data_IF_126682025279
#
_entry.id   IF_126682025279
#
_cell.length_a   1.000
_cell.length_b   1.000
_cell.length_c   1.000
_cell.angle_alpha   90.00
_cell.angle_beta   90.00
_cell.angle_gamma   90.00
#
_symmetry.space_group_name_H-M   'P 1'
#
loop_
_entity.id
_entity.type
_entity.pdbx_description
1 polymer ?
#
# COMPACT_ATOMS: atom_id res chain seq x y z
N UNK A 1 -12.14 26.14 24.06
CA UNK A 1 -10.09 25.60 23.59
C UNK A 1 -9.94 26.17 22.33
N UNK A 2 -9.65 26.93 21.20
CA UNK A 2 -9.69 26.97 19.67
C UNK A 2 -8.63 26.51 19.54
N UNK A 3 -9.22 25.04 19.01
CA UNK A 3 -8.19 24.67 18.19
C UNK A 3 -7.17 25.19 16.45
N UNK A 4 -6.12 25.51 16.95
CA UNK A 4 -5.30 26.42 16.65
C UNK A 4 -5.80 25.59 14.78
N UNK A 5 -5.94 26.18 13.68
CA UNK A 5 -5.98 26.01 12.71
C UNK A 5 -5.01 24.61 11.72
N UNK A 6 -3.61 25.30 12.78
CA UNK A 6 -2.40 24.54 12.38
C UNK A 6 -2.51 22.85 12.72
N UNK A 7 -3.14 22.49 13.78
CA UNK A 7 -3.87 21.75 14.12
C UNK A 7 -4.88 20.91 14.06
N UNK A 8 -5.89 21.76 13.39
CA UNK A 8 -6.76 20.46 12.17
C UNK A 8 -5.92 20.65 10.97
N UNK A 9 -4.95 21.23 10.21
CA UNK A 9 -4.56 21.00 9.56
C UNK A 9 -3.61 19.69 9.88
N UNK A 10 -2.82 19.56 10.64
CA UNK A 10 -1.98 18.40 10.63
C UNK A 10 -2.82 17.17 10.80
N UNK A 11 -4.00 17.45 11.58
CA UNK A 11 -4.87 16.10 11.59
C UNK A 11 -5.41 15.74 10.28
N UNK A 12 -5.96 16.80 9.65
CA UNK A 12 -6.40 16.22 8.21
C UNK A 12 -5.37 15.52 7.47
N UNK A 13 -3.76 16.01 7.46
CA UNK A 13 -2.68 15.27 6.88
C UNK A 13 -2.60 14.23 7.19
N UNK A 14 -2.19 13.93 8.57
CA UNK A 14 -2.04 12.45 9.02
C UNK A 14 -3.24 11.34 8.70
N UNK A 15 -4.64 11.87 8.80
CA UNK A 15 -5.63 10.82 8.13
C UNK A 15 -5.08 10.18 7.18
N UNK A 16 -4.81 11.94 5.83
CA UNK A 16 -4.82 10.86 4.30
C UNK A 16 -3.71 10.19 4.39
N UNK A 17 -2.06 10.33 5.37
CA UNK A 17 -1.34 9.64 5.55
C UNK A 17 -1.62 8.27 5.87
N UNK A 18 -2.35 7.98 6.66
CA UNK A 18 -3.00 6.62 7.19
C UNK A 18 -3.92 6.14 6.29
N UNK A 19 -4.91 6.86 5.53
CA UNK A 19 -5.92 6.28 4.19
C UNK A 19 -4.96 5.87 3.48
N UNK A 20 -3.95 6.72 2.90
CA UNK A 20 -2.70 6.01 1.65
C UNK A 20 -2.11 4.41 2.25
N UNK A 21 -1.65 4.89 3.54
CA UNK A 21 -1.01 3.57 3.69
C UNK A 21 -1.63 2.44 3.86
N UNK A 22 -2.94 2.35 4.69
CA UNK A 22 -3.53 0.88 4.36
C UNK A 22 -4.05 0.91 3.13
N UNK A 23 -4.50 1.91 2.01
CA UNK A 23 -4.58 1.43 1.02
C UNK A 23 -3.18 0.96 -0.10
N UNK A 24 -1.85 1.00 0.43
CA UNK A 24 -1.02 -0.05 -0.45
C UNK A 24 -0.88 -1.10 0.60
N UNK A 25 -1.06 -1.18 1.59
CA UNK A 25 -1.27 -2.28 2.27
C UNK A 25 -1.94 -3.25 1.37
N UNK A 26 -3.46 -3.00 1.68
CA UNK A 26 -4.10 -3.81 1.02
C UNK A 26 -4.02 -4.42 -0.52
N UNK A 27 -3.16 -3.49 -1.44
CA UNK A 27 -3.18 -3.35 -2.70
C UNK A 27 -2.00 -4.55 -2.29
N UNK A 28 -0.99 -4.70 -1.66
CA UNK A 28 0.07 -5.78 -2.12
C UNK A 28 -0.40 -7.02 -0.89
N UNK A 29 -1.47 -7.16 -0.18
CA UNK A 29 -1.55 -8.44 0.47
C UNK A 29 -2.98 -9.24 -0.56
N UNK A 30 -3.54 -8.04 -1.62
CA UNK A 30 -4.32 -8.78 -2.71
C UNK A 30 -3.36 -9.44 -3.76
N UNK A 31 -1.98 -8.24 -4.31
CA UNK A 31 -0.79 -8.78 -5.42
C UNK A 31 -0.63 -10.14 -4.71
N UNK A 32 0.09 -10.25 -3.34
CA UNK A 32 0.61 -11.26 -2.59
C UNK A 32 -0.30 -12.69 -2.87
N UNK A 33 -1.84 -12.67 -2.66
CA UNK A 33 -2.78 -13.19 -2.94
C UNK A 33 -2.74 -14.13 -4.27
N UNK A 34 -3.12 -13.34 -5.39
CA UNK A 34 -2.76 -13.32 -6.97
C UNK A 34 -1.60 -14.06 -7.62
N UNK A 35 -0.63 -13.87 -6.66
CA UNK A 35 1.08 -14.30 -6.87
C UNK A 35 1.07 -15.57 -5.98
N UNK A 36 0.37 -15.93 -4.93
CA UNK A 36 0.66 -17.16 -4.43
C UNK A 36 -0.51 -17.97 -5.33
N UNK A 37 -1.65 -17.66 -5.88
CA UNK A 37 -2.04 -18.41 -7.10
C UNK A 37 -1.36 -18.41 -8.57
N UNK A 38 -1.07 -17.75 -8.77
CA UNK A 38 0.42 -17.60 -10.24
C UNK A 38 1.23 -18.70 -9.63
N UNK A 39 2.26 -18.71 -8.42
CA UNK A 39 2.29 -19.45 -8.48
C UNK A 39 2.38 -20.95 -9.33
N UNK A 40 1.24 -21.68 -8.83
CA UNK A 40 1.33 -22.62 -9.23
C UNK A 40 0.94 -23.07 -11.00
N UNK A 41 1.09 -21.40 -11.99
CA UNK A 41 0.81 -21.96 -13.06
C UNK A 41 2.13 -21.39 -13.90
N UNK A 42 2.97 -20.12 -13.00
CA UNK A 42 4.19 -19.68 -13.87
C UNK A 42 4.92 -19.80 -13.00
N UNK A 43 6.01 -20.37 -12.84
CA UNK A 43 7.13 -20.77 -12.36
C UNK A 43 8.00 -20.30 -11.20
N UNK A 44 8.36 -19.08 -11.89
CA UNK A 44 9.97 -18.04 -12.16
C UNK A 44 9.33 -16.74 -11.47
N UNK A 45 8.95 -16.17 -12.30
CA UNK A 45 8.65 -14.55 -12.01
C UNK A 45 7.43 -14.25 -10.93
N UNK A 46 6.43 -15.01 -10.90
CA UNK A 46 5.57 -14.57 -9.61
C UNK A 46 6.19 -15.24 -8.12
N UNK A 47 7.37 -15.69 -8.04
CA UNK A 47 7.78 -16.10 -6.90
C UNK A 47 8.78 -15.75 -6.21
N UNK A 48 9.34 -15.08 -7.57
CA UNK A 48 10.81 -13.65 -6.65
C UNK A 48 9.83 -12.32 -6.50
N UNK A 49 8.32 -12.29 -7.19
CA UNK A 49 7.60 -10.48 -6.62
C UNK A 49 7.27 -11.04 -5.82
N UNK A 50 7.05 -12.70 -5.17
CA UNK A 50 6.17 -12.73 -3.75
C UNK A 50 7.00 -12.29 -2.77
N UNK A 51 7.96 -13.11 -2.62
CA UNK A 51 9.23 -13.13 -1.65
C UNK A 51 9.65 -11.66 -1.74
N UNK A 52 9.65 -10.95 -2.71
CA UNK A 52 10.12 -9.65 -2.87
C UNK A 52 9.26 -8.79 -2.28
N UNK A 53 8.04 -8.76 -2.32
CA UNK A 53 6.57 -8.54 -1.18
C UNK A 53 6.75 -8.71 -0.09
N UNK A 54 6.98 -9.61 -0.07
CA UNK A 54 7.29 -10.12 1.60
C UNK A 54 8.26 -9.40 2.48
N UNK A 55 9.36 -9.89 1.90
CA UNK A 55 10.57 -9.37 2.83
C UNK A 55 10.69 -8.18 2.66
N UNK A 56 10.72 -7.12 1.88
CA UNK A 56 11.47 -5.93 1.41
C UNK A 56 10.72 -5.17 2.20
N UNK A 57 9.10 -4.94 2.88
CA UNK A 57 8.34 -3.70 3.69
C UNK A 57 9.26 -4.40 4.58
N UNK A 58 9.31 -5.24 5.56
CA UNK A 58 9.79 -5.49 6.74
C UNK A 58 11.74 -4.97 7.53
N UNK A 59 12.20 -5.15 5.94
CA UNK A 59 13.47 -5.12 6.20
C UNK A 59 13.56 -3.48 6.19
N UNK A 60 13.37 -2.92 5.44
CA UNK A 60 13.29 -0.98 4.82
C UNK A 60 12.46 -1.02 6.02
N UNK A 61 11.98 -1.14 6.85
CA UNK A 61 10.99 -0.76 8.01
C UNK A 61 11.63 -0.38 9.16
N UNK A 62 12.55 -1.70 9.56
CA UNK A 62 13.62 -1.99 10.32
C UNK A 62 14.62 -0.81 9.98
N UNK A 63 15.21 -1.02 8.98
CA UNK A 63 16.23 -0.03 8.46
C UNK A 63 15.98 1.81 9.23
N UNK A 64 14.28 1.74 8.34
CA UNK A 64 14.02 3.46 8.60
C UNK A 64 13.31 3.71 10.01
N UNK A 65 13.11 2.51 11.12
CA UNK A 65 12.96 3.31 12.29
C UNK A 65 14.25 3.31 13.18
N UNK A 66 15.34 2.59 12.70
CA UNK A 66 16.76 2.95 13.49
C UNK A 66 17.32 3.77 13.09
N UNK A 67 16.72 4.49 11.74
CA UNK A 67 17.81 5.92 11.66
C UNK A 67 17.00 7.09 11.71
N UNK A 68 15.85 6.82 11.82
CA UNK A 68 14.28 8.22 12.30
C UNK A 68 13.79 8.20 13.56
N UNK A 69 14.55 9.38 14.88
CA UNK A 69 13.84 9.52 15.85
C UNK A 69 12.29 10.17 15.62
N UNK A 70 11.52 9.24 15.80
CA UNK A 70 9.75 9.26 15.50
C UNK A 70 9.31 10.39 16.31
N UNK A 71 8.40 11.50 15.30
CA UNK A 71 7.83 12.14 16.00
C UNK A 71 6.88 11.52 16.81
N UNK A 72 6.17 12.56 17.87
CA UNK A 72 4.97 11.88 18.48
C UNK A 72 3.92 12.42 17.22
N UNK A 73 2.85 11.44 16.85
CA UNK A 73 1.44 11.60 16.25
C UNK A 73 0.74 12.02 17.01
N UNK A 74 -0.07 13.24 16.49
CA UNK A 74 -1.60 13.51 17.07
C UNK A 74 -2.54 12.87 17.01
N UNK A 75 -2.84 12.17 15.99
CA UNK A 75 -3.73 10.91 16.19
C UNK A 75 -2.96 9.07 16.76
N UNK A 76 -2.75 9.27 17.72
CA UNK A 76 -2.43 8.04 19.04
C UNK A 76 -3.30 6.59 18.32
N UNK A 77 -4.60 7.08 18.53
CA UNK A 77 -5.69 6.22 18.68
C UNK A 77 -5.68 5.40 17.07
N UNK A 78 -5.86 6.50 16.28
CA UNK A 78 -5.94 5.87 15.17
C UNK A 78 -4.57 5.46 14.23
N UNK A 79 -3.49 6.00 14.47
CA UNK A 79 -2.46 5.19 13.65
C UNK A 79 -2.36 3.71 14.55
N UNK A 80 -2.49 3.48 15.93
CA UNK A 80 -2.47 2.29 16.36
C UNK A 80 -3.55 1.44 16.04
N UNK A 81 -4.92 1.75 15.22
CA UNK A 81 -5.76 0.62 15.22
C UNK A 81 -5.61 0.28 13.63
N UNK A 82 -4.65 1.12 12.83
CA UNK A 82 -4.02 1.18 11.74
C UNK A 82 -2.41 0.16 11.21
N UNK A 83 -1.87 0.05 12.49
CA UNK A 83 -0.30 0.02 12.47
C UNK A 83 0.01 0.74 11.98
N UNK A 84 0.14 2.11 11.68
CA UNK A 84 0.33 3.21 11.24
C UNK A 84 1.56 3.60 11.78
N UNK A 85 2.96 3.86 10.97
CA UNK A 85 4.25 4.71 11.21
C UNK A 85 4.42 5.27 10.27
N UNK A 86 5.35 6.48 10.64
CA UNK A 86 5.94 7.08 9.12
C UNK A 86 7.00 6.30 8.08
N UNK A 87 7.71 5.74 9.45
CA UNK A 87 8.41 4.37 8.88
C UNK A 87 7.86 3.41 7.51
N UNK A 88 6.68 2.62 8.60
CA UNK A 88 6.55 1.77 7.93
C UNK A 88 5.88 2.45 6.57
N UNK A 89 5.19 3.81 7.04
CA UNK A 89 4.60 4.54 5.37
C UNK A 89 5.49 4.83 4.29
N UNK A 90 7.43 4.77 4.60
CA UNK A 90 7.60 5.53 3.71
C UNK A 90 8.32 3.94 3.00
N UNK A 91 8.34 3.22 3.68
CA UNK A 91 8.62 1.41 3.19
C UNK A 91 7.84 0.94 2.24
N UNK A 92 6.75 1.06 2.70
CA UNK A 92 5.23 0.94 1.98
C UNK A 92 5.39 1.63 0.70
N UNK A 93 5.40 2.83 0.32
CA UNK A 93 5.47 3.22 -0.14
C UNK A 93 6.15 3.36 -1.60
N UNK A 94 7.42 2.97 -0.84
CA UNK A 94 8.92 2.18 -1.58
C UNK A 94 8.70 0.68 -2.66
N UNK A 95 8.00 0.12 -1.50
CA UNK A 95 7.87 -1.16 -1.97
C UNK A 95 6.66 -1.16 -2.87
N UNK A 96 5.42 -0.54 -2.90
CA UNK A 96 4.95 -0.28 -3.84
C UNK A 96 4.48 0.12 -5.22
N UNK A 97 6.14 1.48 -5.10
CA UNK A 97 6.43 1.77 -6.45
C UNK A 97 7.41 1.12 -7.16
N UNK A 98 8.49 -0.37 -6.32
CA UNK A 98 9.31 -1.21 -6.94
C UNK A 98 8.06 -2.05 -7.55
N UNK A 99 7.03 -2.66 -6.76
CA UNK A 99 6.37 -3.27 -6.92
C UNK A 99 5.44 -3.12 -8.68
N UNK A 100 4.99 -1.81 -8.62
CA UNK A 100 4.44 -1.59 -9.98
C UNK A 100 5.42 -0.99 -10.58
N UNK A 101 6.80 -0.96 -10.43
CA UNK A 101 7.72 -0.98 -11.44
C UNK A 101 8.34 -2.46 -12.44
N UNK A 102 8.01 -3.44 -11.29
CA UNK A 102 8.75 -4.61 -11.29
C UNK A 102 7.34 -5.11 -12.51
N UNK A 103 5.90 -4.90 -12.05
CA UNK A 103 5.01 -5.37 -12.47
C UNK A 103 4.79 -4.77 -14.40
N UNK A 104 5.00 -3.43 -14.30
CA UNK A 104 5.53 -2.99 -15.99
C UNK A 104 6.38 -3.39 -16.28
N UNK A 105 7.86 -3.80 -15.89
CA UNK A 105 8.55 -4.59 -16.71
C UNK A 105 8.55 -5.64 -16.91
N UNK A 106 7.68 -6.37 -16.15
CA UNK A 106 7.42 -8.10 -16.86
C UNK A 106 6.39 -7.69 -17.77
N UNK A 107 5.47 -7.24 -17.75
CA UNK A 107 4.55 -6.96 -19.05
C UNK A 107 5.31 -6.59 -19.88
N UNK A 108 6.22 -5.93 -20.38
CA UNK A 108 7.02 -5.29 -21.67
C UNK A 108 7.90 -6.51 -21.60
N UNK A 109 8.33 -7.32 -20.63
CA UNK A 109 9.10 -8.49 -20.78
C UNK A 109 8.60 -9.46 -22.06
N UNK A 110 7.57 -9.78 -21.56
CA UNK A 110 6.12 -10.61 -22.24
C UNK A 110 5.87 -9.66 -23.50
N UNK A 111 5.84 -9.04 -23.82
CA UNK A 111 5.00 -8.29 -25.39
C UNK A 111 6.54 -8.28 -26.20
N UNK A 112 8.22 -8.93 -25.90
CA UNK A 112 8.56 -9.05 -26.85
C UNK A 112 8.45 -10.42 -27.24
N UNK A 113 8.11 -11.83 -26.43
CA UNK A 113 8.09 -12.71 -26.63
C UNK A 113 6.28 -13.35 -27.23
N UNK A 114 6.54 -13.04 -29.29
CA UNK A 114 5.76 -13.56 -29.95
C UNK A 114 4.41 -13.13 -29.51
N UNK A 115 3.16 -12.92 -30.08
CA UNK A 115 2.22 -12.75 -29.59
C UNK A 115 0.87 -12.86 -29.72
N UNK A 116 1.14 -15.06 -30.49
CA UNK A 116 0.73 -15.74 -30.76
C UNK A 116 0.33 -16.56 -30.04
N UNK A 117 1.52 -17.05 -29.01
CA UNK A 117 1.66 -18.20 -27.74
C UNK A 117 1.39 -18.03 -26.90
N UNK A 118 1.10 -17.03 -26.09
CA UNK A 118 0.95 -17.49 -24.77
C UNK A 118 -0.37 -16.97 -24.40
N UNK A 119 -0.96 -17.62 -23.41
CA UNK A 119 -2.71 -17.70 -23.10
C UNK A 119 -2.42 -16.60 -21.92
N UNK A 120 -1.11 -16.73 -21.29
CA UNK A 120 -0.86 -15.64 -20.36
C UNK A 120 -0.26 -14.07 -20.51
N UNK A 121 -0.66 -13.96 -21.66
CA UNK A 121 -0.59 -12.25 -22.15
C UNK A 121 -0.43 -11.16 -21.64
N UNK A 122 -1.54 -11.48 -21.19
CA UNK A 122 -2.68 -10.07 -19.77
C UNK A 122 -2.41 -10.65 -18.65
N UNK A 123 -1.68 -11.35 -17.65
CA UNK A 123 -1.56 -11.63 -16.32
C UNK A 123 -0.94 -9.91 -16.07
N UNK A 124 0.46 -9.73 -16.35
CA UNK A 124 0.52 -8.74 -15.56
C UNK A 124 0.22 -7.81 -15.39
N UNK A 125 -0.74 -7.28 -16.69
CA UNK A 125 -1.57 -6.04 -17.14
C UNK A 125 -2.83 -6.10 -16.07
N UNK A 126 -3.27 -7.12 -15.84
CA UNK A 126 -4.23 -7.69 -15.08
C UNK A 126 -3.90 -6.84 -13.80
N UNK A 127 -3.21 -8.00 -13.14
CA UNK A 127 -2.21 -7.55 -12.21
C UNK A 127 -2.24 -6.11 -11.53
N UNK A 128 -1.26 -5.38 -12.48
CA UNK A 128 -1.36 -4.20 -12.50
C UNK A 128 -2.93 -3.25 -12.34
N UNK A 129 -3.61 -3.70 -13.30
CA UNK A 129 -5.11 -2.79 -12.95
C UNK A 129 -5.34 -3.17 -11.70
N UNK A 130 -5.54 -4.04 -10.97
CA UNK A 130 -5.78 -4.92 -9.68
C UNK A 130 -5.23 -3.89 -8.80
N UNK A 131 -4.10 -4.24 -8.93
CA UNK A 131 -3.16 -3.43 -7.88
C UNK A 131 -3.32 -1.97 -7.90
N UNK A 132 -3.56 -1.05 -8.64
CA UNK A 132 -3.66 0.04 -8.37
C UNK A 132 -5.21 0.62 -8.28
N UNK A 133 -6.10 -0.35 -8.81
CA UNK A 133 -7.62 -0.21 -8.62
C UNK A 133 -7.97 -0.26 -6.81
N UNK A 134 -6.93 -1.65 -6.23
CA UNK A 134 -7.47 -1.84 -5.18
C UNK A 134 -6.72 -0.75 -3.97
N UNK A 135 -6.02 0.02 -4.39
CA UNK A 135 -4.98 1.43 -3.63
C UNK A 135 -6.15 2.19 -3.56
N UNK A 136 -6.39 2.84 -4.80
CA UNK A 136 -7.57 3.58 -4.73
C UNK A 136 -9.07 3.32 -4.27
N UNK A 137 -9.56 2.45 -4.45
CA UNK A 137 -10.49 1.77 -3.71
C UNK A 137 -10.67 1.69 -2.21
N UNK A 138 -9.87 1.06 -1.39
CA UNK A 138 -9.69 0.84 -0.36
C UNK A 138 -9.12 2.51 0.22
N UNK A 139 -8.48 3.01 -0.54
CA UNK A 139 -8.12 4.34 0.02
C UNK A 139 -9.14 5.37 0.38
N UNK A 140 -9.70 5.14 -0.76
CA UNK A 140 -11.32 6.13 -0.72
C UNK A 140 -12.00 5.40 0.68
N UNK A 141 -12.59 4.35 0.88
CA UNK A 141 -13.48 3.58 1.96
C UNK A 141 -12.97 3.83 3.28
N UNK A 142 -11.26 3.85 3.42
CA UNK A 142 -11.07 4.10 4.65
C UNK A 142 -10.68 5.43 5.39
N UNK A 143 -10.97 6.74 4.12
CA UNK A 143 -10.80 7.92 4.24
C UNK A 143 -12.24 8.21 4.94
N UNK A 144 -13.03 7.51 4.42
CA UNK A 144 -14.61 7.77 4.16
C UNK A 144 -14.72 7.28 5.52
N UNK A 145 -14.68 6.33 5.92
CA UNK A 145 -14.61 5.36 7.15
C UNK A 145 -13.88 6.02 8.55
N UNK A 146 -12.53 6.96 8.50
CA UNK A 146 -11.84 7.64 9.53
C UNK A 146 -12.79 9.01 9.41
N UNK A 147 -13.33 9.69 8.15
CA UNK A 147 -14.66 10.80 8.29
C UNK A 147 -15.36 10.91 9.46
N UNK A 148 -15.89 9.91 8.67
CA UNK A 148 -17.47 9.35 9.97
C UNK A 148 -17.21 9.11 11.24
N UNK A 149 -15.64 8.36 11.49
CA UNK A 149 -15.67 8.20 12.91
C UNK A 149 -15.26 9.29 13.73
N UNK A 150 -14.45 10.50 12.93
CA UNK A 150 -14.47 11.58 13.48
C UNK A 150 -15.58 12.68 13.59
N UNK A 151 -16.51 12.17 12.72
CA UNK A 151 -18.23 13.74 12.83
C UNK A 151 -18.66 12.55 14.13
N UNK A 152 -18.84 10.78 13.98
CA UNK A 152 -19.65 10.48 15.12
C UNK A 152 -18.95 10.96 16.42
N UNK A 153 -17.73 11.12 16.53
CA UNK A 153 -17.16 11.61 17.93
C UNK A 153 -17.27 13.13 18.57
N UNK A 154 -17.01 13.98 17.26
CA UNK A 154 -17.24 15.27 17.46
C UNK A 154 -19.38 15.72 17.41
N UNK A 155 -20.17 14.69 17.31
CA UNK A 155 -21.31 14.77 17.55
C UNK A 155 -21.43 13.92 19.11
N UNK A 156 -20.69 13.36 19.90
CA UNK A 156 -20.64 12.88 20.89
C UNK A 156 -19.88 13.92 22.32
N UNK A 157 -19.41 15.12 21.89
CA UNK A 157 -18.62 15.95 22.67
C UNK A 157 -19.62 17.17 22.88
#
# INVERSE_FOLDING_TARGET
MELSQATIAQVHTEQRFIAKYTGMLFARLLLMICLFFLFFFMQQIPVYLFAFSFLFPWIWSDILTRRKKEKPLILFSTAQKYHYNISRYHAEKITYQALFFFLVVWQVSLCKYNPYESVCLPVPAFLLFLFVLTRIVCTGIIKHQIHKTYTSLDLLS
#
